data_IF_335487428365
#
_entry.id   IF_335487428365
#
_cell.length_a   1.000
_cell.length_b   1.000
_cell.length_c   1.000
_cell.angle_alpha   90.00
_cell.angle_beta   90.00
_cell.angle_gamma   90.00
#
_symmetry.space_group_name_H-M   'P 1'
#
loop_
_entity.id
_entity.type
_entity.pdbx_description
1 polymer ?
#
# COMPACT_ATOMS: atom_id res chain seq x y z
N UNK A 1 10.22 -22.43 -1.54
CA UNK A 1 10.70 -21.74 -2.43
C UNK A 1 10.43 -20.23 -2.09
N UNK A 2 11.01 -19.26 -2.06
CA UNK A 2 9.91 -18.36 -1.89
C UNK A 2 10.01 -17.89 -3.76
N UNK A 3 8.75 -17.64 -4.44
CA UNK A 3 9.06 -17.56 -5.63
C UNK A 3 8.86 -16.12 -6.08
N UNK A 4 10.00 -15.03 -6.76
CA UNK A 4 10.43 -14.45 -7.16
C UNK A 4 9.28 -13.63 -7.24
N UNK A 5 8.87 -11.91 -6.75
CA UNK A 5 7.58 -11.35 -7.03
C UNK A 5 8.05 -11.70 -8.72
N UNK A 6 6.81 -11.96 -9.75
CA UNK A 6 6.48 -11.55 -10.94
C UNK A 6 6.02 -9.98 -10.87
N UNK A 7 6.24 -9.87 -12.37
CA UNK A 7 6.61 -8.12 -12.87
C UNK A 7 5.15 -7.44 -12.47
N UNK A 8 4.34 -7.93 -12.26
CA UNK A 8 2.70 -7.39 -12.20
C UNK A 8 2.73 -6.95 -10.85
N UNK A 9 3.19 -8.20 -9.59
CA UNK A 9 3.07 -7.41 -8.46
C UNK A 9 4.05 -6.22 -7.80
N UNK A 10 4.96 -6.37 -8.59
CA UNK A 10 6.00 -4.99 -8.80
C UNK A 10 4.81 -3.56 -9.02
N UNK A 11 4.41 -4.22 -10.61
CA UNK A 11 3.67 -3.20 -11.09
C UNK A 11 2.56 -2.45 -9.69
N UNK A 12 1.66 -3.99 -9.60
CA UNK A 12 0.61 -3.65 -8.36
C UNK A 12 0.87 -3.01 -7.78
N UNK A 13 1.93 -3.11 -6.93
CA UNK A 13 2.43 -2.68 -5.48
C UNK A 13 2.51 -0.84 -5.92
N UNK A 14 3.07 -0.77 -7.21
CA UNK A 14 3.67 0.81 -7.35
C UNK A 14 2.49 1.20 -7.72
N UNK A 15 1.44 0.58 -8.73
CA UNK A 15 -0.11 1.71 -8.56
C UNK A 15 -0.61 1.80 -7.87
N UNK A 16 -1.12 0.78 -6.44
CA UNK A 16 -1.36 1.20 -5.26
C UNK A 16 -0.60 1.73 -3.91
N UNK A 17 0.05 1.98 -3.90
CA UNK A 17 0.62 3.13 -3.04
C UNK A 17 1.29 4.59 -3.87
N UNK A 18 1.38 4.15 -5.18
CA UNK A 18 0.95 5.72 -5.81
C UNK A 18 -0.09 6.34 -5.68
N UNK A 19 -1.69 5.33 -5.45
CA UNK A 19 -2.71 5.81 -5.54
C UNK A 19 -3.46 6.39 -4.16
N UNK A 20 -3.01 5.31 -3.05
CA UNK A 20 -3.09 6.16 -1.57
C UNK A 20 -2.20 6.89 -1.46
N UNK A 21 -0.73 7.20 -1.56
CA UNK A 21 -0.39 8.64 -1.66
C UNK A 21 -0.89 9.76 -1.96
N UNK A 22 -1.60 10.01 -2.89
CA UNK A 22 -2.59 10.94 -3.51
C UNK A 22 -3.93 11.05 -2.97
N UNK A 23 -4.44 10.04 -2.48
CA UNK A 23 -5.50 10.05 -2.22
C UNK A 23 -5.33 10.59 -0.44
N UNK A 24 -4.51 10.47 0.19
CA UNK A 24 -3.76 11.14 1.52
C UNK A 24 -3.59 12.66 1.58
N UNK A 25 -2.71 13.01 0.26
CA UNK A 25 -2.95 14.59 0.38
C UNK A 25 -4.41 14.73 -0.48
N UNK A 26 -5.25 14.27 -0.90
CA UNK A 26 -6.59 14.56 -0.90
C UNK A 26 -7.14 14.39 0.39
N UNK A 27 -6.85 14.22 1.50
CA UNK A 27 -7.89 14.20 2.53
C UNK A 27 -8.54 12.87 2.45
N UNK A 28 -8.71 11.99 1.62
CA UNK A 28 -9.69 10.74 1.47
C UNK A 28 -8.75 9.41 2.42
N UNK A 29 -8.61 9.97 3.57
CA UNK A 29 -8.26 8.60 4.66
C UNK A 29 -8.62 7.36 4.58
N UNK A 30 -9.70 7.31 4.70
CA UNK A 30 -10.68 5.90 4.52
C UNK A 30 -10.20 5.22 3.00
N UNK A 31 -10.23 5.42 1.96
CA UNK A 31 -9.75 5.30 0.62
C UNK A 31 -8.50 4.97 0.83
N UNK A 32 -7.50 5.89 1.02
CA UNK A 32 -6.18 5.54 1.51
C UNK A 32 -5.93 4.67 2.07
N UNK A 33 -6.30 4.34 3.12
CA UNK A 33 -6.25 2.93 4.31
C UNK A 33 -6.50 1.86 3.05
N UNK A 34 -7.82 1.69 2.67
CA UNK A 34 -7.90 0.67 1.76
C UNK A 34 -6.77 0.44 0.20
N UNK A 35 -6.60 1.57 -0.14
CA UNK A 35 -5.15 1.49 -1.27
C UNK A 35 -4.12 1.01 -0.71
N UNK A 36 -3.96 1.66 0.57
CA UNK A 36 -2.58 0.56 1.47
C UNK A 36 -2.56 -0.67 1.68
N UNK A 37 -3.80 -1.01 1.95
CA UNK A 37 -3.99 -2.77 2.67
C UNK A 37 -3.79 -3.25 0.84
N UNK A 38 -4.41 -2.67 -0.02
CA UNK A 38 -3.86 -3.41 -1.37
C UNK A 38 -2.17 -3.31 -1.85
N UNK A 39 -1.85 -2.47 -1.56
CA UNK A 39 -0.43 -2.40 -2.05
C UNK A 39 0.09 -3.73 -0.82
N UNK A 40 -0.06 -3.49 0.32
CA UNK A 40 0.67 -4.61 1.47
C UNK A 40 0.47 -6.03 0.90
N UNK A 41 -0.66 -6.53 0.04
CA UNK A 41 -0.80 -8.13 -0.49
C UNK A 41 0.34 -8.21 -1.46
N UNK A 42 0.89 -6.91 -2.46
CA UNK A 42 1.72 -7.24 -3.46
C UNK A 42 3.02 -6.71 -2.84
N UNK A 43 3.49 -5.83 -1.71
CA UNK A 43 4.14 -6.21 -1.47
C UNK A 43 5.68 -7.20 -0.98
N UNK A 44 6.64 -7.31 -1.52
CA UNK A 44 7.09 -8.46 -1.65
C UNK A 44 8.47 -8.68 -0.36
N UNK A 45 8.53 -7.77 -0.10
CA UNK A 45 9.68 -7.08 0.95
C UNK A 45 9.41 -7.12 1.89
N UNK A 46 9.25 -7.54 3.28
CA UNK A 46 9.12 -6.95 4.66
C UNK A 46 8.97 -5.85 4.67
N UNK A 47 10.20 -5.04 4.33
CA UNK A 47 10.01 -3.91 4.70
C UNK A 47 8.92 -2.93 3.78
N UNK A 48 8.62 -3.17 2.94
CA UNK A 48 7.82 -2.36 2.14
C UNK A 48 6.12 -3.20 3.07
N UNK A 49 5.84 -3.91 3.42
CA UNK A 49 4.86 -4.70 4.21
C UNK A 49 4.80 -3.69 5.42
N UNK A 50 5.80 -3.60 6.36
CA UNK A 50 5.65 -2.61 7.36
C UNK A 50 5.12 -1.33 6.87
N UNK A 51 5.67 -0.83 6.10
CA UNK A 51 5.71 0.27 5.38
C UNK A 51 4.03 0.72 5.18
N UNK A 52 3.38 -0.08 4.18
CA UNK A 52 1.73 -0.28 4.31
C UNK A 52 1.15 -0.69 5.50
N UNK A 53 1.21 -1.11 6.33
CA UNK A 53 0.83 -1.24 7.72
C UNK A 53 0.99 0.11 8.04
N UNK A 54 2.27 0.51 8.56
CA UNK A 54 2.11 2.14 9.24
C UNK A 54 1.44 3.19 8.12
N UNK A 55 1.08 2.73 7.16
CA UNK A 55 0.41 4.40 6.10
C UNK A 55 -0.94 3.74 6.71
N UNK A 56 -1.70 2.76 6.56
CA UNK A 56 -3.21 1.86 6.66
C UNK A 56 -3.19 2.22 8.14
N UNK A 57 -2.41 2.31 9.38
CA UNK A 57 -2.64 2.45 10.28
C UNK A 57 -2.55 4.19 11.11
N UNK A 58 -2.06 4.88 10.34
CA UNK A 58 -2.08 6.36 9.59
C UNK A 58 -3.43 6.90 9.31
N UNK A 59 -3.59 6.25 7.84
CA UNK A 59 -5.31 6.60 7.46
C UNK A 59 -6.11 6.25 7.99
N UNK A 60 -6.48 5.12 9.06
CA UNK A 60 -7.45 4.91 9.83
C UNK A 60 -7.67 5.42 11.61
N UNK A 61 -6.26 6.28 11.57
CA UNK A 61 -6.52 7.51 12.94
C UNK A 61 -7.00 8.79 12.27
N UNK A 62 -7.38 9.17 10.52
CA UNK A 62 -7.29 10.05 10.11
C UNK A 62 -8.94 10.13 9.35
N UNK A 63 -9.44 8.93 9.04
CA UNK A 63 -10.41 8.75 8.64
C UNK A 63 -11.65 9.01 9.66
#
# INVERSE_FOLDING_TARGET
MKKKPDALQRERFKYFSELASTLEREGKYLQAGDAWDKALNFATNPLNQKWCESRCEYCNKRS
#
